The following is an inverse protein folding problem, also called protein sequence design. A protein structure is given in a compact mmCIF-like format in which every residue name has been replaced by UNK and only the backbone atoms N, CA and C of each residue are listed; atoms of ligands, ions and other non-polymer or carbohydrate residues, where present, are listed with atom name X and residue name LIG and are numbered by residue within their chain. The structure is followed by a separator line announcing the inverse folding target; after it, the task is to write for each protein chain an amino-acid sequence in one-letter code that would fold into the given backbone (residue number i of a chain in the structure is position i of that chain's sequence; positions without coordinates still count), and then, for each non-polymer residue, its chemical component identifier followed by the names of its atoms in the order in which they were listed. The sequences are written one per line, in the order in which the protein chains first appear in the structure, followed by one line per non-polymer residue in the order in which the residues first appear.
data_IF_623339398256
#
_entry.id   IF_623339398256
#
_cell.length_a   1.000
_cell.length_b   1.000
_cell.length_c   1.000
_cell.angle_alpha   90.00
_cell.angle_beta   90.00
_cell.angle_gamma   90.00
#
_symmetry.space_group_name_H-M   'P 1'
#
loop_
_entity.id
_entity.type
_entity.pdbx_description
1 polymer ?
#
# COMPACT_ATOMS: atom_id res chain seq x y z
N UNK A 1 2.67 -3.88 -11.27
CA UNK A 1 4.33 -3.68 -10.69
C UNK A 1 4.16 -2.51 -10.91
N UNK A 2 4.21 -1.92 -9.27
CA UNK A 2 4.37 -0.38 -8.73
C UNK A 2 5.58 -0.19 -9.27
N UNK A 3 5.76 0.81 -10.70
CA UNK A 3 6.76 1.23 -11.05
C UNK A 3 7.51 2.16 -9.83
N UNK A 4 9.35 2.02 -8.89
CA UNK A 4 10.07 2.61 -8.31
C UNK A 4 9.77 3.99 -8.99
N UNK A 5 9.91 4.30 -10.28
CA UNK A 5 10.23 6.16 -10.32
C UNK A 5 8.75 6.45 -9.90
N UNK A 6 7.66 5.93 -9.73
CA UNK A 6 6.57 6.61 -9.28
C UNK A 6 6.11 6.99 -7.77
N UNK A 7 7.41 6.42 -6.94
CA UNK A 7 7.27 6.38 -5.91
C UNK A 7 7.55 7.83 -5.18
N UNK A 8 8.43 8.46 -6.05
CA UNK A 8 9.33 9.53 -5.76
C UNK A 8 8.17 10.53 -5.95
N UNK A 9 6.44 10.61 -6.85
CA UNK A 9 5.15 11.19 -6.88
C UNK A 9 5.09 11.19 -5.78
N UNK A 10 4.80 10.12 -5.20
CA UNK A 10 4.61 10.44 -3.70
C UNK A 10 5.26 10.99 -2.51
N UNK A 11 5.74 11.41 -2.78
CA UNK A 11 6.74 12.30 -1.79
C UNK A 11 6.62 14.00 -1.98
N UNK A 12 5.98 14.02 -3.08
CA UNK A 12 5.35 15.41 -3.39
C UNK A 12 4.24 16.20 -2.83
N UNK A 13 3.61 14.67 -1.79
CA UNK A 13 2.97 15.06 -0.70
C UNK A 13 3.06 16.04 0.52
N UNK A 14 4.56 15.92 0.22
CA UNK A 14 5.43 17.26 1.65
C UNK A 14 5.08 16.73 3.18
N UNK A 15 4.95 15.31 3.17
CA UNK A 15 4.74 14.85 4.37
C UNK A 15 5.86 14.50 4.80
N UNK A 16 6.35 14.39 6.27
CA UNK A 16 8.05 13.72 6.67
C UNK A 16 7.42 12.23 6.96
N UNK A 17 6.36 12.00 7.18
CA UNK A 17 5.89 10.40 7.89
C UNK A 17 5.87 9.73 6.60
N UNK A 18 5.02 10.55 5.38
CA UNK A 18 5.09 9.23 4.16
C UNK A 18 6.49 9.73 3.24
N UNK A 19 7.78 10.79 3.36
CA UNK A 19 8.83 10.23 3.08
C UNK A 19 9.65 9.49 4.09
N UNK A 20 9.58 9.19 5.28
CA UNK A 20 10.03 8.25 5.91
C UNK A 20 9.51 6.62 5.35
N UNK A 21 8.18 6.40 5.27
CA UNK A 21 7.67 5.51 4.76
C UNK A 21 8.31 5.11 3.30
N UNK A 22 8.01 5.85 2.64
CA UNK A 22 9.16 5.36 0.96
C UNK A 22 10.12 5.40 1.14
N UNK A 23 11.16 5.86 2.04
CA UNK A 23 12.40 5.34 2.29
C UNK A 23 11.89 4.03 2.59
N UNK A 24 11.62 3.80 3.95
CA UNK A 24 11.45 2.27 4.40
C UNK A 24 10.90 1.22 3.71
N UNK A 25 10.35 1.66 2.55
CA UNK A 25 9.43 0.42 1.52
C UNK A 25 10.71 0.28 0.39
N UNK A 26 11.79 1.51 0.15
CA UNK A 26 13.16 1.37 -0.77
C UNK A 26 13.78 0.36 -0.39
N UNK A 27 14.19 0.29 0.89
CA UNK A 27 14.92 -0.74 1.61
C UNK A 27 14.64 -1.99 1.53
N UNK A 28 12.98 -2.28 2.12
CA UNK A 28 12.89 -3.59 1.26
C UNK A 28 12.76 -4.19 0.34
N UNK A 29 12.60 -3.18 -0.94
CA UNK A 29 12.81 -3.72 -2.39
C UNK A 29 14.06 -3.95 -2.93
N UNK A 30 14.75 -3.22 -2.17
CA UNK A 30 16.60 -3.63 -2.49
C UNK A 30 16.54 -4.87 -1.73
N UNK A 31 15.88 -4.90 -0.73
CA UNK A 31 16.45 -6.48 0.05
C UNK A 31 15.50 -7.71 -0.76
N UNK A 32 14.31 -7.26 -0.91
CA UNK A 32 13.78 -8.08 -1.92
C UNK A 32 14.54 -8.90 -3.42
N UNK A 33 15.00 -7.60 -4.10
CA UNK A 33 15.80 -7.84 -5.19
C UNK A 33 16.88 -8.87 -4.98
N UNK A 34 17.71 -8.37 -4.27
CA UNK A 34 18.87 -8.90 -3.67
C UNK A 34 18.71 -10.75 -3.42
N UNK A 35 17.71 -11.08 -2.35
CA UNK A 35 17.67 -12.24 -2.06
C UNK A 35 16.90 -12.88 -3.53
N UNK A 36 16.27 -12.73 -4.05
CA UNK A 36 15.79 -13.09 -5.31
C UNK A 36 16.93 -13.41 -6.00
N UNK A 37 17.72 -12.19 -6.40
CA UNK A 37 19.17 -12.93 -7.20
C UNK A 37 19.75 -14.08 -6.62
N UNK A 38 20.24 -13.75 -5.13
CA UNK A 38 20.80 -15.24 -4.47
C UNK A 38 19.94 -16.32 -4.64
N UNK A 39 18.95 -16.50 -4.48
CA UNK A 39 18.32 -17.49 -5.07
C UNK A 39 18.38 -17.94 -6.01
N UNK A 40 18.14 -17.41 -7.45
CA UNK A 40 18.24 -17.14 -8.66
C UNK A 40 19.57 -18.43 -8.98
N UNK A 41 20.45 -17.70 -8.30
CA UNK A 41 21.77 -18.06 -8.55
C UNK A 41 21.78 -19.60 -7.69
N UNK A 42 21.73 -19.75 -6.54
CA UNK A 42 21.57 -20.88 -5.83
C UNK A 42 20.68 -21.87 -6.46
N UNK A 43 19.69 -21.68 -7.16
CA UNK A 43 18.94 -22.80 -7.96
C UNK A 43 19.95 -23.11 -9.43
N UNK A 44 20.37 -21.92 -10.06
CA UNK A 44 21.56 -22.43 -10.83
C UNK A 44 22.66 -23.62 -10.59
N UNK A 45 23.04 -23.33 -9.76
CA UNK A 45 24.53 -24.10 -9.08
C UNK A 45 23.66 -25.46 -8.59
N UNK A 46 22.43 -25.50 -8.04
CA UNK A 46 21.52 -26.92 -7.48
C UNK A 46 21.46 -27.63 -8.98
N UNK A 47 20.93 -26.68 -9.82
CA UNK A 47 20.79 -27.29 -11.22
C UNK A 47 22.24 -27.76 -12.46
N UNK A 48 23.37 -27.36 -11.83
CA UNK A 48 24.45 -27.78 -12.74
C UNK A 48 25.13 -28.94 -11.91
N UNK A 49 24.91 -29.06 -10.17
CA UNK A 49 25.23 -29.88 -9.81
C UNK A 49 24.77 -31.30 -9.81
N UNK A 50 22.96 -30.80 -9.97
CA UNK A 50 22.16 -32.61 -10.36
C UNK A 50 22.92 -32.77 -11.71
N UNK A 51 22.89 -31.97 -12.69
CA UNK A 51 23.50 -32.15 -14.02
C UNK A 51 25.19 -33.07 -13.98
N UNK A 52 26.07 -32.93 -12.89
CA UNK A 52 27.22 -33.29 -12.50
C UNK A 52 27.04 -34.66 -12.14
N UNK A 53 25.99 -35.00 -10.95
CA UNK A 53 25.89 -36.03 -9.99
C UNK A 53 25.09 -37.27 -11.09
N UNK A 54 23.96 -36.67 -12.32
CA UNK A 54 24.02 -37.51 -13.17
C UNK A 54 24.78 -38.69 -14.38
N UNK A 55 25.71 -37.72 -14.41
CA UNK A 55 27.07 -38.53 -14.67
C UNK A 55 27.76 -39.20 -14.00
N UNK A 56 27.69 -39.15 -12.56
CA UNK A 56 28.86 -40.20 -12.18
C UNK A 56 28.25 -41.56 -11.40
N UNK A 57 29.10 -42.54 -10.98
CA UNK A 57 28.83 -43.45 -11.03
C UNK A 57 27.85 -43.64 -9.27
N UNK A 58 26.85 -44.12 -9.51
CA UNK A 58 26.22 -44.39 -8.06
C UNK A 58 26.70 -45.24 -6.89
N UNK A 59 27.95 -45.71 -7.32
CA UNK A 59 28.78 -46.19 -5.86
C UNK A 59 29.86 -46.00 -5.95
N UNK A 60 30.48 -44.81 -6.55
CA UNK A 60 31.69 -44.12 -6.19
C UNK A 60 31.33 -42.62 -4.82
N UNK A 61 32.99 -42.97 -4.56
CA UNK A 61 33.03 -41.62 -3.12
C UNK A 61 32.40 -40.35 -3.72
N UNK A 62 32.53 -39.87 -5.10
CA UNK A 62 31.87 -38.68 -5.68
C UNK A 62 30.49 -38.59 -5.68
N UNK A 63 30.14 -39.33 -6.12
CA UNK A 63 28.09 -39.76 -6.15
C UNK A 63 27.57 -39.28 -4.35
N UNK A 64 28.47 -39.73 -3.35
CA UNK A 64 28.67 -39.27 -1.95
C UNK A 64 28.23 -37.89 -1.76
N UNK A 65 29.67 -37.14 -2.00
CA UNK A 65 29.77 -36.16 -2.22
C UNK A 65 29.07 -35.09 -2.72
N UNK A 66 28.42 -35.29 -3.71
CA UNK A 66 27.49 -34.55 -4.77
C UNK A 66 26.07 -34.28 -3.98
N UNK A 67 25.60 -35.57 -3.46
CA UNK A 67 24.43 -35.58 -2.72
C UNK A 67 24.54 -34.53 -1.78
N UNK A 68 25.79 -34.56 -0.57
CA UNK A 68 25.55 -33.77 0.41
C UNK A 68 25.67 -32.52 -0.08
N UNK A 69 26.25 -32.09 -0.99
CA UNK A 69 26.49 -30.53 -1.36
C UNK A 69 24.95 -30.26 -2.05
N UNK A 70 24.36 -30.82 -2.74
CA UNK A 70 23.18 -31.09 -3.03
C UNK A 70 21.75 -30.69 -1.95
N UNK A 71 22.39 -31.58 -0.86
CA UNK A 71 21.12 -31.19 0.10
C UNK A 71 21.67 -29.64 0.90
N UNK A 72 23.19 -29.91 0.81
CA UNK A 72 23.59 -28.58 1.37
C UNK A 72 22.68 -27.32 0.42
N UNK A 73 22.81 -27.34 -0.89
CA UNK A 73 21.68 -26.40 -1.28
C UNK A 73 20.71 -25.83 -1.40
N UNK A 74 19.99 -27.28 -1.72
CA UNK A 74 18.22 -27.23 -0.82
C UNK A 74 18.22 -26.41 0.21
N UNK A 75 18.92 -27.02 1.07
CA UNK A 75 18.77 -26.37 2.66
C UNK A 75 18.83 -24.97 2.16
N UNK A 76 19.83 -24.71 2.09
CA UNK A 76 20.39 -22.91 1.91
C UNK A 76 19.01 -21.97 0.94
N UNK A 77 18.85 -22.70 -0.04
CA UNK A 77 17.28 -22.43 -0.94
C UNK A 77 16.06 -22.40 -0.36
N UNK A 78 16.11 -23.43 0.64
CA UNK A 78 14.40 -23.09 1.56
C UNK A 78 14.53 -22.47 2.47
N UNK A 79 15.52 -21.68 3.23
CA UNK A 79 15.67 -20.51 3.89
C UNK A 79 15.72 -19.65 2.90
N UNK A 80 16.57 -19.58 2.30
CA UNK A 80 16.30 -17.76 1.65
C UNK A 80 14.96 -17.81 0.83
N UNK A 81 14.34 -19.09 0.45
CA UNK A 81 12.87 -19.16 0.39
C UNK A 81 12.15 -18.51 1.34
N UNK A 82 11.82 -18.88 2.45
CA UNK A 82 11.65 -18.38 3.75
C UNK A 82 11.54 -16.95 3.87
N UNK A 83 12.75 -16.22 3.88
CA UNK A 83 13.78 -15.04 4.71
C UNK A 83 13.07 -14.19 3.12
N UNK A 84 12.48 -14.25 2.18
CA UNK A 84 12.30 -13.88 0.96
C UNK A 84 10.83 -13.86 1.25
N UNK A 85 10.07 -14.38 1.08
CA UNK A 85 8.44 -14.51 1.57
C UNK A 85 8.53 -13.69 2.81
N UNK A 86 9.42 -13.18 3.71
CA UNK A 86 8.41 -12.74 4.58
C UNK A 86 9.37 -11.55 4.45
N UNK A 87 9.87 -10.90 3.80
CA UNK A 87 10.48 -9.69 2.99
C UNK A 87 9.54 -9.06 1.87
N UNK A 88 8.89 -10.12 1.53
CA UNK A 88 7.59 -9.45 0.66
C UNK A 88 6.38 -9.29 1.39
N UNK A 89 6.75 -10.06 2.06
CA UNK A 89 4.87 -9.53 3.33
C UNK A 89 5.32 -8.40 4.18
N UNK A 90 6.31 -7.72 4.46
CA UNK A 90 6.83 -6.69 4.85
C UNK A 90 6.81 -5.54 3.96
N UNK A 91 7.28 -5.92 2.88
CA UNK A 91 7.84 -4.92 1.74
C UNK A 91 5.84 -4.60 1.07
N UNK A 92 4.73 -6.00 0.96
CA UNK A 92 3.82 -5.33 0.80
C UNK A 92 2.66 -4.59 1.86
N UNK A 93 2.64 -5.07 2.89
CA UNK A 93 2.69 -4.23 4.16
C UNK A 93 2.51 -3.03 4.00
N UNK A 94 4.42 -2.44 4.00
CA UNK A 94 4.89 -0.86 3.70
C UNK A 94 4.12 -0.06 2.57
N UNK A 95 3.87 -0.84 1.13
CA UNK A 95 3.27 -0.24 0.30
C UNK A 95 1.82 -0.30 0.79
N UNK A 96 1.26 -0.69 1.34
CA UNK A 96 0.02 -0.37 1.70
C UNK A 96 -0.38 0.90 2.70
N UNK A 97 0.79 0.61 3.39
CA UNK A 97 0.35 2.10 4.30
C UNK A 97 1.01 3.35 3.88
N UNK A 98 1.02 3.45 2.40
CA UNK A 98 1.63 4.63 1.77
C UNK A 98 0.50 5.00 1.23
N UNK A 99 0.18 6.15 0.81
CA UNK A 99 -0.94 6.88 0.35
C UNK A 99 -0.46 6.68 -1.12
N UNK A 100 -1.72 7.16 -2.03
CA UNK A 100 -1.78 7.18 -3.38
C UNK A 100 -0.82 8.60 -4.26
N UNK A 101 0.14 8.08 -5.13
CA UNK A 101 0.68 9.13 -5.92
C UNK A 101 -0.27 10.43 -6.13
N UNK A 102 0.02 11.50 -5.64
CA UNK A 102 -1.20 12.50 -6.42
C UNK A 102 -0.64 12.54 -8.24
N UNK A 103 -2.05 13.36 -8.71
CA UNK A 103 -2.00 13.56 -10.13
C UNK A 103 -0.74 15.41 -10.29
N UNK A 104 -0.47 15.19 -11.40
CA UNK A 104 0.44 15.89 -11.87
C UNK A 104 0.32 17.53 -11.56
N UNK A 105 -1.15 17.60 -11.77
CA UNK A 105 -1.75 18.94 -11.47
C UNK A 105 -2.30 19.09 -9.95
N UNK A 106 -1.59 18.28 -9.26
CA UNK A 106 -2.03 18.55 -7.74
C UNK A 106 -0.67 19.58 -6.89
N UNK A 107 -0.80 20.37 -6.47
CA UNK A 107 0.21 21.67 -5.52
C UNK A 107 0.98 20.83 -4.80
N UNK A 108 1.83 20.68 -4.94
CA UNK A 108 2.74 20.34 -3.44
C UNK A 108 2.39 21.07 -2.36
N UNK A 109 1.72 20.38 -0.88
CA UNK A 109 1.45 20.82 0.44
C UNK A 109 1.09 20.24 1.35
N UNK A 110 1.12 20.40 2.47
CA UNK A 110 0.44 19.47 3.52
C UNK A 110 -0.78 20.14 4.51
N UNK A 111 -1.53 21.21 3.65
CA UNK A 111 -2.61 22.06 4.31
C UNK A 111 -3.40 21.99 3.39
N UNK A 112 -4.86 22.09 4.01
CA UNK A 112 -6.34 22.82 2.97
C UNK A 112 -5.81 24.30 2.22
N UNK A 113 -4.75 25.04 3.30
CA UNK A 113 -4.54 26.00 2.62
C UNK A 113 -4.09 26.37 1.50
N UNK A 114 -2.94 25.33 1.15
CA UNK A 114 -1.87 24.97 -0.25
C UNK A 114 -2.53 24.80 -1.15
N UNK A 115 -4.16 24.53 -1.07
CA UNK A 115 -4.87 24.11 -2.28
C UNK A 115 -5.13 25.35 -3.15
N UNK A 116 -4.92 25.45 -4.39
CA UNK A 116 -5.16 26.76 -5.18
C UNK A 116 -6.40 26.50 -5.43
N UNK A 117 -7.62 28.14 -5.63
CA UNK A 117 -9.16 27.77 -5.91
C UNK A 117 -8.86 28.18 -7.48
N UNK A 118 -8.86 26.99 -8.28
CA UNK A 118 -9.24 26.72 -9.83
C UNK A 118 -10.25 27.24 -10.28
N UNK A 119 -11.84 27.65 -9.53
CA UNK A 119 -12.95 28.34 -10.31
C UNK A 119 -13.70 28.45 -8.98
N UNK A 120 -14.04 30.17 -9.69
CA UNK A 120 -14.86 30.80 -8.48
C UNK A 120 -16.22 30.26 -9.24
N UNK A 121 -17.12 30.48 -8.97
CA UNK A 121 -18.77 30.61 -9.99
C UNK A 121 -19.91 31.31 -8.85
N UNK A 122 -20.19 32.26 -9.33
CA UNK A 122 -21.46 32.77 -8.62
C UNK A 122 -20.94 34.06 -7.53
N UNK A 123 -22.10 34.34 -6.73
CA UNK A 123 -21.56 35.43 -5.69
C UNK A 123 -22.26 34.76 -4.85
N UNK A 124 -21.27 34.73 -3.63
CA UNK A 124 -22.15 34.56 -2.07
C UNK A 124 -23.30 35.61 -1.63
N UNK A 125 -24.39 35.12 -1.02
CA UNK A 125 -25.75 36.26 -0.95
C UNK A 125 -24.93 36.75 0.06
N UNK A 126 -25.39 38.02 0.50
CA UNK A 126 -25.27 38.58 2.01
C UNK A 126 -26.55 38.76 2.25
N UNK A 127 -27.63 38.21 3.34
CA UNK A 127 -28.23 37.94 4.07
C UNK A 127 -28.71 39.55 5.36
N UNK A 128 -29.31 40.37 4.74
CA UNK A 128 -30.09 41.58 5.93
C UNK A 128 -29.86 40.82 7.21
N UNK A 129 -30.47 39.07 7.88
CA UNK A 129 -30.46 38.50 8.73
C UNK A 129 -29.21 37.67 9.13
N UNK A 130 -28.99 36.49 10.20
CA UNK A 130 -28.42 35.95 10.56
C UNK A 130 -28.69 34.51 10.16
N UNK A 131 -28.20 33.87 8.74
CA UNK A 131 -29.01 32.56 8.20
C UNK A 131 -28.30 31.42 9.10
N UNK A 132 -29.74 30.91 9.42
CA UNK A 132 -29.43 29.42 10.19
C UNK A 132 -28.80 28.44 9.62
N UNK A 133 -28.05 27.48 10.06
CA UNK A 133 -27.28 26.26 9.10
C UNK A 133 -28.56 25.28 8.76
N UNK A 134 -28.15 24.78 7.65
CA UNK A 134 -29.18 23.85 6.86
C UNK A 134 -29.79 23.22 8.05
N UNK A 135 -29.02 22.53 8.70
CA UNK A 135 -29.63 21.52 9.63
C UNK A 135 -30.91 21.97 10.94
N UNK A 136 -30.48 22.78 11.15
CA UNK A 136 -31.57 23.37 11.78
C UNK A 136 -32.78 23.87 11.48
N UNK A 137 -32.64 24.65 9.87
CA UNK A 137 -33.95 24.77 8.82
C UNK A 137 -34.09 23.37 8.62
N UNK A 138 -34.02 22.57 8.16
CA UNK A 138 -34.28 21.33 8.18
C UNK A 138 -34.92 20.61 9.37
N UNK A 139 -34.52 20.60 10.32
CA UNK A 139 -35.53 19.76 11.32
C UNK A 139 -36.95 21.20 11.56
N UNK A 140 -36.22 22.27 11.57
CA UNK A 140 -37.57 23.61 11.69
C UNK A 140 -38.55 22.82 10.83
N UNK A 141 -38.97 22.32 9.41
CA UNK A 141 -38.89 22.27 8.49
C UNK A 141 -39.37 20.64 8.31
N UNK A 142 -39.24 20.33 9.54
CA UNK A 142 -39.73 18.56 9.64
C UNK A 142 -39.22 17.74 8.89
N UNK A 143 -37.98 18.10 7.71
CA UNK A 143 -37.68 17.41 6.16
C UNK A 143 -35.99 16.53 7.08
N UNK A 144 -35.45 16.90 7.84
CA UNK A 144 -34.53 15.88 9.09
C UNK A 144 -34.98 15.87 9.96
N UNK A 145 -34.76 14.71 10.49
CA UNK A 145 -34.79 13.60 11.97
C UNK A 145 -33.64 12.99 12.14
N UNK A 146 -32.90 13.51 13.22
CA UNK A 146 -31.78 13.03 13.53
C UNK A 146 -31.83 11.94 14.64
N UNK A 147 -33.21 12.90 15.06
CA UNK A 147 -33.67 11.48 16.66
C UNK A 147 -33.88 10.16 15.89
N UNK A 148 -34.84 10.08 14.84
CA UNK A 148 -35.73 8.95 14.39
C UNK A 148 -34.19 8.58 13.53
N UNK A 149 -33.33 8.80 12.88
CA UNK A 149 -31.84 8.59 11.97
C UNK A 149 -31.72 7.49 13.20
N UNK A 150 -30.86 8.09 14.16
CA UNK A 150 -30.43 7.52 15.72
C UNK A 150 -31.05 6.60 16.24
N UNK A 151 -32.05 6.20 16.28
CA UNK A 151 -32.73 5.27 16.76
C UNK A 151 -32.88 3.87 15.64
N UNK A 152 -32.82 4.44 14.10
CA UNK A 152 -32.22 3.25 12.89
C UNK A 152 -31.56 2.54 13.14
N UNK A 153 -29.66 3.13 13.38
CA UNK A 153 -28.97 3.76 12.32
C UNK A 153 -27.56 3.65 13.38
N UNK A 154 -28.37 4.52 14.66
CA UNK A 154 -26.99 4.94 15.12
C UNK A 154 -26.66 6.00 14.93
N UNK A 155 -25.84 6.87 15.88
CA UNK A 155 -24.80 7.73 15.86
C UNK A 155 -24.56 8.41 14.33
N UNK A 156 -24.76 9.54 14.28
CA UNK A 156 -24.37 10.26 12.39
C UNK A 156 -25.32 9.79 11.33
N UNK A 157 -26.17 8.83 11.54
CA UNK A 157 -27.35 8.94 10.96
C UNK A 157 -28.71 9.54 10.90
N UNK A 158 -29.08 10.53 9.77
CA UNK A 158 -30.00 11.26 9.48
C UNK A 158 -31.03 10.85 8.85
N UNK A 159 -32.63 10.77 9.09
CA UNK A 159 -33.90 10.36 8.44
C UNK A 159 -33.85 12.15 7.63
N UNK A 160 -34.13 11.44 6.15
CA UNK A 160 -34.51 12.92 5.27
C UNK A 160 -35.76 12.39 4.70
N UNK A 161 -36.28 13.28 4.58
CA UNK A 161 -37.70 13.32 3.76
C UNK A 161 -39.19 13.29 4.75
N UNK A 162 -40.29 13.73 3.98
CA UNK A 162 -41.92 13.34 4.64
C UNK A 162 -42.11 12.00 3.85
N UNK A 163 -42.97 10.72 4.35
CA UNK A 163 -43.33 10.21 4.16
C UNK A 163 -44.69 10.88 3.61
N UNK A 164 -45.19 10.93 2.52
CA UNK A 164 -46.32 11.97 1.95
C UNK A 164 -47.31 10.87 2.42
N UNK A 165 -48.39 10.87 3.38
CA UNK A 165 -49.66 10.02 3.58
C UNK A 165 -50.75 10.68 2.90
#
# INVERSE_FOLDING_TARGET
MLDPSRMDDVLRRGDPDVAAGVSAWKVLDEKRRRLQGELDGLRQQRNAANEKMSKLDKKGPEFAAARDELKTLSGRIKTGEAELQQVETDWEQSLFALPNAPHASVPTGTTEADNPVLHTWGHKPTFAFAPKPHWEVGEQLGILDFEAGTKVSGARFTEIGRAHV
#
